data_IF_786860007400
#
_entry.id   IF_786860007400
#
_cell.length_a   1.000
_cell.length_b   1.000
_cell.length_c   1.000
_cell.angle_alpha   90.00
_cell.angle_beta   90.00
_cell.angle_gamma   90.00
#
_symmetry.space_group_name_H-M   'P 1'
#
loop_
_entity.id
_entity.type
_entity.pdbx_description
1 polymer ?
#
# COMPACT_ATOMS: atom_id res chain seq x y z
N UNK A 1 12.82 6.07 -24.88
CA UNK A 1 13.17 6.76 -24.00
C UNK A 1 12.18 6.13 -22.65
N UNK A 2 12.36 4.98 -21.71
CA UNK A 2 11.79 4.63 -21.36
C UNK A 2 11.72 5.25 -19.69
N UNK A 3 10.67 6.07 -19.41
CA UNK A 3 10.70 6.98 -18.21
C UNK A 3 10.78 6.27 -17.02
N UNK A 4 11.63 5.80 -16.15
CA UNK A 4 11.30 4.82 -14.97
C UNK A 4 10.30 5.48 -13.96
N UNK A 5 9.49 4.81 -13.89
CA UNK A 5 7.80 5.18 -12.78
C UNK A 5 8.71 5.13 -11.78
N UNK A 6 8.37 6.36 -10.76
CA UNK A 6 8.52 6.72 -9.70
C UNK A 6 7.87 5.46 -8.79
N UNK A 7 8.32 4.85 -7.82
CA UNK A 7 7.71 3.79 -6.66
C UNK A 7 7.52 4.84 -5.68
N UNK A 8 6.37 4.48 -5.00
CA UNK A 8 5.53 4.90 -3.65
C UNK A 8 5.23 3.74 -2.73
N UNK A 9 6.18 3.97 -1.35
CA UNK A 9 6.25 2.86 -0.25
C UNK A 9 5.71 2.90 0.99
N UNK A 10 4.45 2.43 0.88
CA UNK A 10 3.50 2.39 1.87
C UNK A 10 3.40 1.47 2.92
N UNK A 11 3.85 2.15 4.39
CA UNK A 11 3.67 0.49 5.02
C UNK A 11 2.46 1.03 6.41
N UNK A 12 1.62 -0.22 6.22
CA UNK A 12 0.53 -0.43 7.35
C UNK A 12 1.08 -1.12 8.20
N UNK A 13 1.14 -0.55 9.22
CA UNK A 13 1.74 -0.94 10.79
C UNK A 13 0.65 -1.24 11.86
N UNK A 14 -0.16 -2.39 11.80
CA UNK A 14 -0.76 -3.16 12.34
C UNK A 14 -0.57 -3.23 14.25
N UNK A 15 -1.25 -2.46 14.87
CA UNK A 15 -1.11 -2.78 16.64
C UNK A 15 -2.18 -3.97 16.85
N UNK A 16 -1.51 -4.53 18.37
CA UNK A 16 -2.55 -4.92 18.84
C UNK A 16 -4.02 -4.70 19.07
N UNK A 17 -5.17 -5.69 18.56
CA UNK A 17 -6.51 -5.37 18.53
C UNK A 17 -7.02 -4.77 17.46
N UNK A 18 -5.64 -4.30 16.75
CA UNK A 18 -6.57 -3.63 15.15
C UNK A 18 -7.85 -4.77 14.12
N UNK A 19 -8.58 -4.26 13.85
CA UNK A 19 -9.38 -5.65 13.15
C UNK A 19 -8.60 -5.28 11.55
N UNK A 20 -8.66 -6.77 11.58
CA UNK A 20 -8.10 -7.11 9.97
C UNK A 20 -8.82 -6.91 8.97
N UNK A 21 -10.41 -6.77 9.15
CA UNK A 21 -10.89 -6.17 8.25
C UNK A 21 -10.65 -4.92 7.81
N UNK A 22 -10.56 -4.02 8.47
CA UNK A 22 -10.01 -2.69 8.19
C UNK A 22 -8.67 -2.90 7.31
N UNK A 23 -7.44 -3.70 7.80
CA UNK A 23 -6.21 -3.89 7.10
C UNK A 23 -6.65 -4.52 5.42
N UNK A 24 -7.41 -5.34 5.64
CA UNK A 24 -7.63 -5.89 4.19
C UNK A 24 -8.21 -4.71 3.74
N UNK A 25 -9.55 -4.36 3.68
CA UNK A 25 -10.09 -2.78 3.33
C UNK A 25 -8.90 -1.82 3.12
N UNK A 26 -8.33 -1.63 3.25
CA UNK A 26 -7.68 -0.31 3.23
C UNK A 26 -6.32 -0.62 1.89
N UNK A 27 -5.92 -2.20 2.45
CA UNK A 27 -4.96 -2.43 0.91
C UNK A 27 -5.79 -3.11 -0.40
N UNK A 28 -7.20 -3.45 -0.15
CA UNK A 28 -8.09 -3.42 -1.58
C UNK A 28 -8.24 -1.90 -2.23
N UNK A 29 -8.50 -0.92 -1.43
CA UNK A 29 -8.31 0.39 -1.63
C UNK A 29 -6.80 0.62 -2.59
N UNK A 30 -5.91 0.81 -1.80
CA UNK A 30 -4.84 0.48 -2.53
C UNK A 30 -4.50 0.03 -3.77
N UNK A 31 -5.03 -1.08 -4.15
CA UNK A 31 -5.18 -1.85 -5.09
C UNK A 31 -6.58 -1.30 -6.54
N UNK A 32 -7.35 -0.60 -5.64
CA UNK A 32 -8.05 -0.20 -6.63
C UNK A 32 -7.64 1.05 -7.35
N UNK A 33 -7.21 2.04 -6.27
CA UNK A 33 -6.46 3.05 -6.74
C UNK A 33 -5.13 2.91 -7.90
N UNK A 34 -4.50 1.89 -7.72
CA UNK A 34 -3.57 1.69 -8.54
C UNK A 34 -4.30 1.02 -10.07
N UNK A 35 -4.91 0.21 -10.06
CA UNK A 35 -5.83 -0.23 -11.40
C UNK A 35 -6.53 1.36 -11.93
N UNK A 36 -7.47 2.12 -11.06
CA UNK A 36 -7.63 3.72 -11.74
C UNK A 36 -5.97 3.87 -12.31
N UNK A 37 -5.30 4.25 -11.68
CA UNK A 37 -4.22 5.05 -12.18
C UNK A 37 -3.37 4.48 -13.31
N UNK A 38 -3.57 2.97 -13.03
CA UNK A 38 -3.28 2.38 -15.13
C UNK A 38 -4.17 2.60 -16.07
N UNK A 39 -5.58 2.61 -15.92
CA UNK A 39 -6.42 2.79 -16.43
C UNK A 39 -6.71 4.11 -17.39
N UNK A 40 -6.19 4.88 -16.41
CA UNK A 40 -6.01 6.87 -17.05
C UNK A 40 -4.61 7.41 -17.59
N UNK A 41 -4.23 6.61 -18.27
CA UNK A 41 -2.90 6.74 -18.77
C UNK A 41 -1.45 6.94 -17.56
N UNK A 42 -1.65 6.48 -16.64
CA UNK A 42 -0.81 6.67 -15.41
C UNK A 42 0.88 6.18 -15.57
N UNK A 43 1.51 6.43 -16.67
CA UNK A 43 2.58 5.97 -17.00
C UNK A 43 3.45 6.86 -16.49
N UNK A 44 2.98 8.10 -16.05
CA UNK A 44 3.15 9.20 -14.74
C UNK A 44 3.48 9.25 -13.56
N UNK A 45 2.07 8.15 -13.39
CA UNK A 45 1.70 8.02 -11.59
C UNK A 45 2.88 7.47 -11.26
N UNK A 46 2.87 7.15 -9.88
CA UNK A 46 4.07 6.21 -8.79
C UNK A 46 3.24 4.94 -8.98
N UNK A 47 4.13 3.97 -9.06
CA UNK A 47 3.55 2.46 -8.24
C UNK A 47 3.68 2.62 -7.14
N UNK A 48 2.40 1.61 -6.83
CA UNK A 48 2.21 1.78 -4.79
C UNK A 48 2.98 0.64 -4.91
N UNK A 49 3.61 0.21 -3.51
CA UNK A 49 3.93 -0.69 -2.78
C UNK A 49 4.01 -1.05 -1.36
N UNK A 50 2.71 -1.89 -1.38
CA UNK A 50 2.37 -1.84 -0.18
C UNK A 50 3.12 -3.02 0.66
N UNK A 51 2.92 -2.48 2.14
CA UNK A 51 3.96 -3.70 3.21
C UNK A 51 2.93 -3.60 4.51
N UNK A 52 2.80 -4.65 4.90
CA UNK A 52 2.42 -4.78 6.30
C UNK A 52 3.27 -5.50 7.54
N UNK A 53 3.38 -4.39 8.44
CA UNK A 53 4.21 -4.55 9.46
C UNK A 53 2.93 -5.15 10.62
N UNK A 54 3.88 -6.13 11.96
CA UNK A 54 3.30 -5.75 13.03
C UNK A 54 3.96 -5.49 13.64
N UNK A 55 3.42 -4.68 14.96
CA UNK A 55 3.75 -4.19 16.05
C UNK A 55 4.38 -5.70 16.72
N UNK A 56 5.73 -5.95 17.00
CA UNK A 56 5.84 -6.63 18.19
C UNK A 56 5.70 -6.17 19.81
N UNK A 57 4.85 -6.60 20.66
CA UNK A 57 4.52 -6.66 21.64
C UNK A 57 6.06 -6.74 22.35
N UNK A 58 6.90 -6.07 22.90
CA UNK A 58 8.38 -6.08 23.38
C UNK A 58 7.95 -6.48 24.67
N UNK A 59 7.98 -7.73 24.33
CA UNK A 59 8.09 -8.46 26.05
C UNK A 59 9.76 -8.09 26.58
N UNK A 60 10.27 -7.12 27.21
CA UNK A 60 10.91 -7.10 27.94
C UNK A 60 11.53 -8.11 29.34
#
# INVERSE_FOLDING_TARGET
MTQERVVAELGVLIYPGAQLAAVHGLTDLFGVAQRIAAEQGGAQLPRLLVSHWRAESGQA
#
